data_IF_852408674247
#
_entry.id   IF_852408674247
#
_cell.length_a   1.000
_cell.length_b   1.000
_cell.length_c   1.000
_cell.angle_alpha   90.00
_cell.angle_beta   90.00
_cell.angle_gamma   90.00
#
_symmetry.space_group_name_H-M   'P 1'
#
loop_
_entity.id
_entity.type
_entity.pdbx_description
1 polymer ?
#
# COMPACT_ATOMS: atom_id res chain seq x y z
N UNK A 1 22.14 12.16 -25.74
CA UNK A 1 21.81 12.69 -24.51
C UNK A 1 20.49 12.13 -23.49
N UNK A 2 18.95 12.62 -24.32
CA UNK A 2 17.52 11.95 -23.34
C UNK A 2 17.94 10.98 -23.15
N UNK A 3 18.52 9.73 -23.94
CA UNK A 3 18.76 8.25 -23.57
C UNK A 3 19.71 8.23 -22.67
N UNK A 4 20.67 8.48 -22.53
CA UNK A 4 21.81 9.32 -21.46
C UNK A 4 21.39 9.66 -20.59
N UNK A 5 20.50 10.58 -20.02
CA UNK A 5 20.01 10.63 -18.86
C UNK A 5 18.80 9.91 -18.19
N UNK A 6 17.82 9.36 -19.16
CA UNK A 6 16.98 7.62 -19.07
C UNK A 6 17.67 7.04 -18.24
N UNK A 7 18.70 6.55 -18.96
CA UNK A 7 19.86 5.61 -18.31
C UNK A 7 20.26 6.00 -16.96
N UNK A 8 20.75 7.09 -16.66
CA UNK A 8 21.37 7.83 -15.47
C UNK A 8 20.38 8.36 -14.45
N UNK A 9 19.08 8.61 -14.77
CA UNK A 9 18.13 8.36 -13.90
C UNK A 9 17.61 7.33 -13.16
N UNK A 10 17.39 6.12 -14.08
CA UNK A 10 17.00 4.95 -14.19
C UNK A 10 18.30 4.18 -13.17
N UNK A 11 19.78 4.18 -13.22
CA UNK A 11 20.85 3.66 -12.20
C UNK A 11 20.82 4.62 -11.24
N UNK A 12 20.29 5.76 -11.18
CA UNK A 12 20.11 6.50 -9.71
C UNK A 12 19.07 5.97 -8.68
N UNK A 13 18.34 5.52 -9.84
CA UNK A 13 16.52 4.63 -9.01
C UNK A 13 16.98 3.43 -8.45
N UNK A 14 17.91 2.96 -9.21
CA UNK A 14 18.50 1.07 -9.11
C UNK A 14 19.73 1.35 -7.73
N UNK A 15 20.44 2.16 -7.90
CA UNK A 15 21.10 2.86 -7.02
C UNK A 15 21.04 3.32 -5.25
N UNK A 16 19.41 3.82 -5.34
CA UNK A 16 18.87 4.46 -4.00
C UNK A 16 17.98 3.54 -3.67
N UNK A 17 17.52 2.40 -4.13
CA UNK A 17 16.74 0.95 -3.98
C UNK A 17 17.72 -0.18 -3.36
N UNK A 18 19.55 0.05 -4.09
CA UNK A 18 20.02 -1.07 -3.39
C UNK A 18 20.71 -0.33 -2.13
N UNK A 19 20.93 0.73 -2.39
CA UNK A 19 21.52 1.70 -0.55
C UNK A 19 20.28 1.39 0.33
N UNK A 20 18.78 1.59 0.06
CA UNK A 20 18.07 1.57 0.84
C UNK A 20 17.53 0.08 1.61
N UNK A 21 18.05 -1.55 0.66
CA UNK A 21 17.98 -2.54 0.94
C UNK A 21 19.05 -2.90 1.80
N UNK A 22 20.59 -2.24 1.79
CA UNK A 22 21.43 -2.41 2.19
C UNK A 22 21.55 -2.19 4.14
N UNK A 23 20.72 -0.99 3.99
CA UNK A 23 20.84 -0.12 5.10
C UNK A 23 19.56 -1.00 6.01
N UNK A 24 18.43 -1.30 5.21
CA UNK A 24 17.15 -2.13 5.37
C UNK A 24 18.03 -3.65 6.19
N UNK A 25 18.62 -4.46 5.29
CA UNK A 25 19.42 -5.56 5.29
C UNK A 25 20.15 -5.80 7.19
N UNK A 26 21.27 -4.69 6.96
CA UNK A 26 21.87 -4.61 8.63
C UNK A 26 21.40 -4.05 9.77
N UNK A 27 19.78 -3.45 8.99
CA UNK A 27 18.83 -2.65 10.42
C UNK A 27 18.07 -4.25 10.72
N UNK A 28 18.19 -5.27 10.02
CA UNK A 28 17.45 -6.68 10.44
C UNK A 28 18.67 -7.92 10.69
N UNK A 29 20.05 -7.36 10.79
CA UNK A 29 21.08 -8.27 11.20
C UNK A 29 21.51 -8.36 12.76
N UNK A 30 20.10 -7.31 13.42
CA UNK A 30 20.31 -7.36 14.41
C UNK A 30 19.42 -8.53 15.06
N UNK A 31 20.07 -9.11 16.69
CA UNK A 31 19.21 -10.27 17.47
C UNK A 31 17.99 -9.89 17.28
N UNK A 32 17.43 -10.78 16.60
CA UNK A 32 15.76 -10.87 16.81
C UNK A 32 15.48 -10.96 18.31
N UNK A 33 14.12 -10.18 18.78
CA UNK A 33 14.15 -9.89 19.82
C UNK A 33 13.24 -11.08 20.94
N UNK A 34 13.43 -11.17 21.87
CA UNK A 34 12.60 -12.08 22.34
C UNK A 34 11.15 -12.29 22.50
N UNK A 35 9.97 -13.25 23.50
CA UNK A 35 9.24 -12.83 24.17
C UNK A 35 9.26 -11.90 25.55
N UNK A 36 10.20 -12.07 26.02
CA UNK A 36 10.84 -10.79 27.49
C UNK A 36 10.91 -10.14 26.59
N UNK A 37 11.55 -9.60 25.61
CA UNK A 37 11.94 -8.10 25.37
C UNK A 37 10.92 -7.15 25.17
N UNK A 38 11.23 -5.90 25.58
CA UNK A 38 9.96 -4.50 25.78
C UNK A 38 9.65 -4.62 24.25
N UNK A 39 8.04 -4.24 24.35
CA UNK A 39 7.50 -4.13 23.46
C UNK A 39 7.74 -3.01 21.89
N UNK A 40 8.95 -2.07 22.39
CA UNK A 40 8.90 -0.96 21.03
C UNK A 40 10.27 -1.55 20.78
N UNK A 41 10.94 -2.62 21.11
CA UNK A 41 12.24 -3.31 21.07
C UNK A 41 11.62 -4.23 19.39
N UNK A 42 10.72 -5.12 20.05
CA UNK A 42 9.80 -5.63 19.51
C UNK A 42 9.29 -5.40 18.17
N UNK A 43 8.66 -4.30 18.40
CA UNK A 43 7.85 -3.29 17.43
C UNK A 43 8.70 -2.62 16.20
N UNK A 44 10.51 -2.05 17.17
CA UNK A 44 11.09 -1.24 15.81
C UNK A 44 11.55 -2.71 15.01
N UNK A 45 12.06 -4.05 15.49
CA UNK A 45 12.39 -4.77 14.73
C UNK A 45 11.53 -5.57 13.79
N UNK A 46 10.00 -5.49 14.27
CA UNK A 46 9.23 -5.82 13.09
C UNK A 46 8.99 -4.58 12.07
N UNK A 47 8.96 -3.61 12.27
CA UNK A 47 9.28 -2.08 11.34
C UNK A 47 10.29 -2.78 10.21
N UNK A 48 11.75 -2.76 11.11
CA UNK A 48 12.59 -2.95 10.27
C UNK A 48 12.75 -4.18 9.17
N UNK A 49 12.12 -5.00 9.62
CA UNK A 49 12.20 -6.52 9.04
C UNK A 49 10.89 -6.47 7.59
N UNK A 50 10.04 -5.42 8.40
CA UNK A 50 8.68 -5.04 6.99
C UNK A 50 9.44 -4.31 6.23
N UNK A 51 10.21 -3.50 6.14
CA UNK A 51 10.87 -2.29 5.50
C UNK A 51 12.15 -3.34 4.51
N UNK A 52 12.75 -4.35 5.10
CA UNK A 52 13.49 -5.29 4.20
C UNK A 52 12.67 -6.13 3.35
N UNK A 53 11.73 -7.01 3.58
CA UNK A 53 10.52 -7.31 2.80
C UNK A 53 10.29 -6.13 1.71
N UNK A 54 10.20 -5.28 1.95
CA UNK A 54 9.52 -4.44 0.71
C UNK A 54 11.10 -4.39 -0.45
N UNK A 55 11.81 -4.47 0.15
CA UNK A 55 13.07 -4.06 -0.59
C UNK A 55 13.97 -5.40 -1.07
N UNK A 56 13.52 -6.78 -0.81
CA UNK A 56 13.52 -8.03 -1.35
C UNK A 56 12.74 -8.20 -2.30
N UNK A 57 11.50 -7.30 -2.19
CA UNK A 57 10.70 -7.84 -3.17
C UNK A 57 10.92 -7.34 -4.37
N UNK A 58 11.23 -5.52 -4.16
CA UNK A 58 11.94 -5.26 -5.11
C UNK A 58 13.34 -5.57 -5.77
N UNK A 59 14.01 -6.17 -5.10
CA UNK A 59 14.84 -7.20 -6.11
C UNK A 59 14.92 -8.36 -6.54
N UNK A 60 13.61 -9.03 -6.48
CA UNK A 60 13.35 -9.92 -7.09
C UNK A 60 13.30 -10.96 -6.44
N UNK A 61 13.26 -10.84 -5.08
CA UNK A 61 13.61 -12.03 -3.91
C UNK A 61 12.34 -12.66 -3.01
N UNK A 62 11.47 -12.56 -4.00
CA UNK A 62 10.01 -12.62 -3.40
C UNK A 62 9.60 -13.63 -2.43
N UNK A 63 10.40 -15.21 -2.33
CA UNK A 63 10.07 -16.08 -1.06
C UNK A 63 10.62 -15.36 0.25
N UNK A 64 11.76 -14.93 0.08
CA UNK A 64 12.66 -14.04 1.39
C UNK A 64 11.64 -12.66 1.52
N UNK A 65 11.22 -12.18 0.54
CA UNK A 65 10.31 -11.04 0.51
C UNK A 65 9.03 -11.59 1.74
N UNK A 66 8.04 -12.11 1.37
CA UNK A 66 6.71 -13.32 1.65
C UNK A 66 7.27 -13.66 3.40
N UNK A 67 8.19 -14.78 3.54
CA UNK A 67 9.02 -15.24 4.89
C UNK A 67 8.98 -13.62 6.11
N UNK A 68 9.83 -12.82 5.46
CA UNK A 68 9.77 -11.17 6.04
C UNK A 68 9.06 -11.08 6.99
N UNK A 69 7.87 -10.43 5.53
CA UNK A 69 6.71 -9.78 5.82
C UNK A 69 5.99 -10.69 7.25
N UNK A 70 6.11 -12.42 6.54
CA UNK A 70 4.75 -13.07 7.83
C UNK A 70 5.64 -12.65 8.87
N UNK A 71 6.55 -12.98 9.21
CA UNK A 71 7.87 -12.80 10.34
C UNK A 71 7.07 -10.91 10.91
N UNK A 72 7.21 -10.18 10.39
CA UNK A 72 6.51 -8.82 11.12
C UNK A 72 5.18 -8.45 11.65
N UNK A 73 4.70 -9.52 10.34
CA UNK A 73 3.08 -9.67 10.28
C UNK A 73 2.68 -9.98 11.89
N UNK A 74 3.47 -11.58 12.33
CA UNK A 74 2.98 -11.65 13.41
C UNK A 74 3.27 -11.36 14.46
N UNK A 75 4.76 -10.28 14.39
CA UNK A 75 5.34 -9.62 16.14
C UNK A 75 4.13 -8.62 16.07
N UNK A 76 3.34 -8.03 14.91
CA UNK A 76 2.62 -6.80 15.11
C UNK A 76 1.15 -7.41 15.74
N UNK A 77 0.94 -9.12 15.03
CA UNK A 77 -0.56 -9.38 15.93
C UNK A 77 0.07 -9.64 17.30
N UNK A 78 0.85 -10.39 18.07
CA UNK A 78 1.24 -10.59 19.13
C UNK A 78 1.38 -9.43 19.83
N UNK A 79 2.07 -8.17 19.35
CA UNK A 79 1.86 -6.67 19.86
C UNK A 79 0.70 -6.27 20.57
N UNK A 80 -0.43 -6.45 18.87
CA UNK A 80 -1.46 -5.90 18.97
C UNK A 80 -2.62 -6.36 19.67
N UNK A 81 -2.55 -7.50 20.13
CA UNK A 81 -3.27 -8.51 21.14
C UNK A 81 -2.96 -8.15 22.20
N UNK A 82 -1.84 -7.44 22.95
CA UNK A 82 -1.74 -6.77 24.11
C UNK A 82 -2.09 -4.96 23.92
N UNK A 83 -1.40 -4.79 23.01
CA UNK A 83 -1.97 -2.92 23.09
C UNK A 83 -2.58 -2.77 21.82
N UNK A 84 -3.66 -3.29 21.74
CA UNK A 84 -4.76 -2.40 19.98
C UNK A 84 -4.40 -1.62 19.80
N UNK A 85 -4.87 -0.47 20.58
CA UNK A 85 -4.72 1.11 20.33
C UNK A 85 -3.03 1.40 19.77
N UNK A 86 -2.03 1.15 20.06
CA UNK A 86 -0.39 1.25 19.57
C UNK A 86 -0.15 0.49 18.42
N UNK A 87 -1.03 -0.79 18.41
CA UNK A 87 0.00 -1.45 17.63
C UNK A 87 -1.16 -2.17 16.03
N UNK A 88 -2.71 -2.29 16.12
CA UNK A 88 -3.28 -2.15 15.23
C UNK A 88 -2.70 -1.13 13.93
N UNK A 89 -2.76 0.16 13.95
CA UNK A 89 -2.24 0.82 12.62
C UNK A 89 -0.71 -0.08 11.88
N UNK A 90 -0.07 -0.41 12.74
CA UNK A 90 1.05 -1.22 11.96
C UNK A 90 0.73 -2.60 11.41
N UNK A 91 -0.17 -3.60 12.56
CA UNK A 91 -0.62 -4.35 12.13
C UNK A 91 -1.36 -4.54 10.80
N UNK A 92 -2.43 -3.42 10.61
CA UNK A 92 -2.84 -3.43 9.52
C UNK A 92 -2.00 -3.09 7.89
N UNK A 93 -0.94 -2.15 8.51
CA UNK A 93 0.31 -1.86 6.99
C UNK A 93 1.42 -3.07 7.18
N UNK A 94 1.06 -3.90 8.28
CA UNK A 94 1.98 -5.47 7.59
C UNK A 94 1.11 -6.11 7.24
N UNK A 95 0.02 -6.41 7.35
CA UNK A 95 -1.30 -7.25 6.97
C UNK A 95 -0.94 -6.75 4.72
N UNK A 96 -1.17 -5.58 4.68
CA UNK A 96 -1.32 -4.59 3.35
C UNK A 96 -0.50 -5.40 2.46
N UNK A 97 0.74 -5.21 3.28
CA UNK A 97 2.48 -5.64 2.64
C UNK A 97 2.72 -7.30 2.42
N UNK A 98 2.07 -7.92 3.37
CA UNK A 98 1.73 -9.49 3.15
C UNK A 98 0.75 -10.14 2.32
N UNK A 99 -0.01 -9.01 2.46
CA UNK A 99 -1.10 -9.70 0.79
C UNK A 99 -0.47 -9.60 -0.85
N UNK A 100 -0.06 -8.39 -0.81
CA UNK A 100 0.82 -8.08 -2.00
C UNK A 100 1.83 -9.12 -2.28
N UNK A 101 2.84 -9.54 -1.10
CA UNK A 101 3.78 -10.41 -0.92
C UNK A 101 2.93 -11.83 -1.09
N UNK A 102 2.13 -12.01 -0.68
CA UNK A 102 1.59 -13.76 -1.08
C UNK A 102 0.71 -13.29 -2.38
N UNK A 103 0.25 -12.31 -2.99
CA UNK A 103 -0.24 -12.03 -4.23
C UNK A 103 0.84 -12.59 -5.58
N UNK A 104 1.73 -12.07 -5.15
CA UNK A 104 3.31 -12.01 -6.05
C UNK A 104 3.55 -12.92 -6.14
N UNK A 105 3.51 -13.97 -5.33
CA UNK A 105 4.11 -15.41 -4.82
C UNK A 105 2.54 -15.86 -5.64
N UNK A 106 1.55 -15.86 -6.29
CA UNK A 106 0.26 -16.42 -6.25
C UNK A 106 -0.51 -17.30 -5.34
N UNK A 107 -0.61 -16.95 -4.26
CA UNK A 107 -0.95 -16.98 -3.23
C UNK A 107 -2.32 -16.24 -3.08
N UNK A 108 -3.27 -16.11 -4.39
CA UNK A 108 -4.30 -15.23 -4.07
C UNK A 108 -5.56 -15.33 -3.26
N UNK A 109 -5.65 -16.80 -2.46
CA UNK A 109 -6.56 -16.71 -1.66
C UNK A 109 -6.38 -16.05 -0.54
N UNK A 110 -5.23 -16.38 0.31
CA UNK A 110 -4.05 -16.15 1.19
C UNK A 110 -4.23 -14.50 1.40
N UNK A 111 -3.86 -14.00 0.02
CA UNK A 111 -3.72 -12.20 -0.28
C UNK A 111 -5.06 -11.71 0.16
N UNK A 112 -6.02 -12.29 -0.35
CA UNK A 112 -7.52 -11.40 -0.85
C UNK A 112 -7.87 -11.69 0.94
N UNK A 113 -7.52 -12.61 1.77
CA UNK A 113 -8.09 -13.01 3.27
C UNK A 113 -7.56 -12.03 4.17
N UNK A 114 -6.34 -11.89 3.50
CA UNK A 114 -4.83 -11.24 4.48
C UNK A 114 -5.23 -9.26 4.04
N UNK A 115 -5.64 -9.05 3.16
CA UNK A 115 -6.13 -7.84 2.74
C UNK A 115 -7.80 -7.48 3.20
N UNK A 116 -8.52 -8.60 3.63
CA UNK A 116 -9.57 -8.30 4.07
C UNK A 116 -9.59 -8.19 5.62
N UNK A 117 -8.39 -8.66 6.00
CA UNK A 117 -8.07 -8.48 7.67
C UNK A 117 -7.85 -6.89 8.03
N UNK A 118 -7.14 -6.33 6.86
CA UNK A 118 -6.50 -5.57 6.83
C UNK A 118 -7.43 -3.80 7.01
N UNK A 119 -8.21 -4.23 6.22
CA UNK A 119 -9.27 -3.31 5.82
C UNK A 119 -10.45 -3.27 7.37
N UNK A 120 -10.38 -4.43 7.75
CA UNK A 120 -11.30 -4.55 8.78
C UNK A 120 -11.06 -3.93 10.16
N UNK A 121 -9.57 -3.78 10.25
CA UNK A 121 -8.79 -2.93 11.24
C UNK A 121 -9.03 -1.60 10.72
N UNK A 122 -8.73 -1.17 9.77
CA UNK A 122 -8.21 0.42 8.99
C UNK A 122 -10.03 0.81 9.37
N UNK A 123 -10.57 0.39 9.07
CA UNK A 123 -12.45 0.63 9.00
C UNK A 123 -12.65 0.97 10.58
N UNK A 124 -12.34 -0.11 11.67
CA UNK A 124 -12.89 0.12 13.42
C UNK A 124 -11.76 2.05 13.35
N UNK A 125 -10.13 1.56 13.10
CA UNK A 125 -9.50 3.04 13.56
C UNK A 125 -10.07 4.11 12.81
N UNK A 126 -10.42 4.25 11.39
CA UNK A 126 -10.86 5.28 10.65
C UNK A 126 -12.32 5.70 11.45
N UNK A 127 -13.37 4.99 12.06
CA UNK A 127 -14.84 5.12 12.88
C UNK A 127 -14.81 5.79 14.24
N UNK A 128 -13.05 5.73 14.90
CA UNK A 128 -12.74 6.62 15.89
C UNK A 128 -12.14 8.09 15.35
N UNK A 129 -10.99 7.79 14.45
CA UNK A 129 -10.58 9.28 14.01
C UNK A 129 -10.53 9.05 12.22
N UNK A 130 -11.54 9.56 12.00
CA UNK A 130 -11.48 9.60 10.41
C UNK A 130 -10.93 10.49 9.83
N UNK A 131 -10.33 11.23 10.32
CA UNK A 131 -8.95 12.26 9.64
C UNK A 131 -7.53 11.88 9.98
N UNK A 132 -7.22 11.04 10.65
CA UNK A 132 -5.92 10.58 10.67
C UNK A 132 -6.05 8.88 9.92
N UNK A 133 -7.08 7.92 9.98
CA UNK A 133 -7.02 7.12 9.49
C UNK A 133 -7.31 6.84 8.37
N UNK A 134 -8.72 7.66 7.93
CA UNK A 134 -9.00 7.76 6.22
C UNK A 134 -7.75 7.82 4.76
N UNK A 135 -6.83 7.94 4.97
CA UNK A 135 -5.72 8.15 3.74
C UNK A 135 -5.31 6.54 3.62
N UNK A 136 -4.89 5.77 4.67
CA UNK A 136 -4.69 4.35 5.23
C UNK A 136 -5.86 3.62 4.48
N UNK A 137 -7.10 3.95 5.11
CA UNK A 137 -8.06 2.94 4.91
C UNK A 137 -8.43 2.94 3.63
N UNK A 138 -8.26 4.14 2.36
CA UNK A 138 -8.51 4.43 1.31
C UNK A 138 -7.28 3.75 0.27
N UNK A 139 -6.53 3.59 0.99
CA UNK A 139 -5.30 3.00 0.40
C UNK A 139 -5.48 1.30 0.61
N UNK A 140 -5.89 0.52 1.77
CA UNK A 140 -6.00 -0.32 2.28
C UNK A 140 -7.25 -0.98 1.37
N UNK A 141 -8.35 -0.07 1.20
CA UNK A 141 -9.47 -0.38 0.02
C UNK A 141 -8.78 -0.71 -1.46
N UNK A 142 -8.22 -0.12 -2.13
CA UNK A 142 -7.39 0.22 -3.08
C UNK A 142 -6.92 -1.13 -3.47
N UNK A 143 -5.95 -1.65 -2.85
CA UNK A 143 -5.33 -2.96 -2.60
C UNK A 143 -6.20 -3.86 -2.41
N UNK A 144 -7.04 -3.71 -1.26
CA UNK A 144 -8.41 -5.27 -1.63
C UNK A 144 -9.24 -4.64 -3.16
N UNK A 145 -9.64 -4.45 -3.43
CA UNK A 145 -9.96 -4.25 -5.02
C UNK A 145 -9.61 -4.68 -5.57
N UNK A 146 -8.17 -4.30 -5.94
CA UNK A 146 -7.43 -5.49 -7.28
C UNK A 146 -7.31 -7.07 -6.35
N UNK A 147 -7.20 -7.24 -5.26
CA UNK A 147 -7.28 -8.91 -4.60
C UNK A 147 -8.62 -8.88 -4.95
N UNK A 148 -9.76 -8.77 -5.13
CA UNK A 148 -11.14 -9.00 -5.71
C UNK A 148 -11.28 -8.92 -6.92
N UNK A 149 -10.44 -8.24 -7.76
CA UNK A 149 -10.46 -8.45 -9.00
C UNK A 149 -9.90 -9.55 -9.90
N UNK A 150 -8.63 -9.97 -9.17
CA UNK A 150 -7.86 -11.12 -9.79
C UNK A 150 -8.25 -12.14 -9.06
N UNK A 151 -9.04 -12.27 -8.18
CA UNK A 151 -9.61 -13.47 -7.68
C UNK A 151 -11.49 -13.56 -8.36
N UNK A 152 -11.58 -12.79 -9.21
CA UNK A 152 -13.17 -12.87 -9.71
C UNK A 152 -14.35 -12.36 -9.35
N UNK A 153 -14.25 -11.94 -8.12
CA UNK A 153 -15.12 -11.06 -7.11
C UNK A 153 -15.28 -9.36 -7.94
N UNK A 154 -15.78 -9.36 -9.19
CA UNK A 154 -15.56 -8.35 -9.86
C UNK A 154 -16.78 -7.53 -9.17
N UNK A 155 -17.71 -8.11 -8.88
CA UNK A 155 -19.19 -6.86 -8.33
C UNK A 155 -18.49 -6.17 -6.76
N UNK A 156 -17.69 -6.88 -5.95
CA UNK A 156 -17.08 -6.46 -4.87
C UNK A 156 -16.01 -5.59 -4.67
N UNK A 157 -15.15 -6.11 -6.24
CA UNK A 157 -13.83 -5.17 -6.35
C UNK A 157 -14.22 -3.77 -7.15
N UNK A 158 -15.46 -3.67 -7.75
CA UNK A 158 -16.17 -2.62 -8.01
C UNK A 158 -16.44 -1.44 -7.12
N UNK A 159 -17.09 -2.47 -6.35
CA UNK A 159 -17.53 -1.77 -4.83
C UNK A 159 -16.70 -0.71 -4.22
N UNK A 160 -15.82 -1.81 -4.28
CA UNK A 160 -14.61 -1.05 -3.00
C UNK A 160 -13.96 -0.43 -3.58
N UNK A 161 -12.74 -0.36 -5.18
CA UNK A 161 -12.38 0.61 -6.07
C UNK A 161 -13.30 1.90 -5.90
N UNK A 162 -15.01 1.58 -6.49
CA UNK A 162 -15.65 2.95 -6.09
C UNK A 162 -15.31 3.70 -4.65
N UNK A 163 -15.62 3.08 -3.11
CA UNK A 163 -15.20 3.22 -1.97
C UNK A 163 -14.31 4.02 -1.67
N UNK A 164 -12.56 3.50 -2.19
CA UNK A 164 -11.44 4.14 -1.77
C UNK A 164 -11.12 5.29 -2.91
N UNK A 165 -11.79 5.08 -4.02
CA UNK A 165 -11.66 6.62 -5.55
C UNK A 165 -12.68 7.53 -3.89
N UNK A 166 -13.59 7.60 -3.98
CA UNK A 166 -14.60 8.38 -2.68
C UNK A 166 -13.76 8.98 -1.99
N UNK A 167 -13.36 8.40 -1.35
CA UNK A 167 -12.64 9.04 -0.12
C UNK A 167 -11.03 9.61 -0.09
N UNK A 168 -10.53 9.17 -1.15
CA UNK A 168 -9.58 9.87 -2.16
C UNK A 168 -9.75 11.29 -2.34
N UNK A 169 -10.88 11.32 -3.06
CA UNK A 169 -11.50 12.69 -3.69
C UNK A 169 -11.81 13.63 -2.49
N UNK A 170 -12.28 12.82 -1.32
CA UNK A 170 -12.37 14.02 -0.32
C UNK A 170 -11.79 14.22 0.66
N UNK A 171 -10.23 13.67 0.25
CA UNK A 171 -9.32 14.04 0.80
C UNK A 171 -8.31 14.93 0.20
N UNK A 172 -8.57 14.52 -0.84
CA UNK A 172 -7.59 15.66 -2.10
C UNK A 172 -8.50 16.89 -2.32
N UNK A 173 -9.49 17.23 -1.80
CA UNK A 173 -10.57 18.29 -1.54
C UNK A 173 -10.14 18.92 -0.19
N UNK A 174 -9.88 18.57 0.18
CA UNK A 174 -8.94 18.85 1.86
C UNK A 174 -7.68 19.55 1.97
N UNK A 175 -6.73 18.49 1.14
CA UNK A 175 -5.16 18.50 1.20
C UNK A 175 -4.78 18.09 -0.50
N UNK A 176 -4.98 18.48 -1.42
CA UNK A 176 -4.36 18.29 -3.04
C UNK A 176 -3.06 17.78 -3.41
N UNK A 177 -2.49 18.79 -2.50
CA UNK A 177 -0.91 18.22 -2.53
C UNK A 177 -0.54 16.94 -2.07
N UNK A 178 -0.88 16.45 -1.00
CA UNK A 178 -0.96 15.31 -0.21
C UNK A 178 -1.54 14.11 -1.23
N UNK A 179 -2.18 14.19 -1.68
CA UNK A 179 -3.51 13.39 -1.76
C UNK A 179 -3.77 12.99 -3.16
N UNK A 180 -3.44 13.87 -4.32
CA UNK A 180 -3.69 14.16 -5.82
C UNK A 180 -3.25 12.81 -6.25
N UNK A 181 -1.76 12.23 -5.71
CA UNK A 181 -1.06 11.14 -6.34
C UNK A 181 -1.90 9.93 -6.25
N UNK A 182 -2.34 10.04 -5.00
CA UNK A 182 -2.99 9.02 -4.40
C UNK A 182 -4.64 8.66 -5.04
N UNK A 183 -5.10 9.82 -5.58
CA UNK A 183 -6.38 9.93 -6.12
C UNK A 183 -6.19 9.10 -7.60
N UNK A 184 -5.20 9.72 -8.13
CA UNK A 184 -5.03 9.32 -9.73
C UNK A 184 -4.66 8.11 -9.43
N UNK A 185 -3.50 7.13 -8.76
CA UNK A 185 -3.66 5.61 -8.72
C UNK A 185 -4.89 4.98 -8.39
N UNK A 186 -5.86 5.48 -7.43
CA UNK A 186 -7.19 4.92 -7.25
C UNK A 186 -8.37 4.79 -8.42
N UNK A 187 -8.09 6.33 -9.09
CA UNK A 187 -8.64 6.40 -10.34
C UNK A 187 -8.43 5.44 -11.51
N UNK A 188 -7.01 5.12 -11.73
CA UNK A 188 -6.83 3.83 -12.49
C UNK A 188 -6.66 2.85 -11.95
N UNK A 189 -6.92 2.39 -10.64
CA UNK A 189 -7.49 0.84 -10.66
C UNK A 189 -9.17 0.76 -10.79
N UNK A 190 -9.53 1.72 -10.09
CA UNK A 190 -10.82 1.97 -10.92
C UNK A 190 -11.71 1.69 -11.70
N UNK A 191 -10.83 2.22 -13.17
CA UNK A 191 -11.30 2.29 -14.29
C UNK A 191 -10.84 1.00 -14.84
N UNK A 192 -9.74 0.69 -14.67
CA UNK A 192 -9.28 -0.99 -15.00
C UNK A 192 -10.03 -2.14 -14.61
N UNK A 193 -10.71 -1.95 -13.41
CA UNK A 193 -11.91 -2.74 -12.82
C UNK A 193 -12.76 -2.60 -13.68
N UNK A 194 -13.49 -1.79 -13.81
CA UNK A 194 -14.70 -1.06 -14.58
C UNK A 194 -14.28 -1.87 -16.23
N UNK A 195 -13.51 -1.59 -16.37
CA UNK A 195 -13.02 -2.63 -18.38
C UNK A 195 -13.01 -3.46 -18.20
N UNK A 196 -12.30 -4.32 -17.41
CA UNK A 196 -12.22 -5.81 -17.12
C UNK A 196 -13.95 -6.26 -16.64
N UNK A 197 -15.19 -5.51 -16.50
CA UNK A 197 -16.53 -5.58 -15.91
C UNK A 197 -17.37 -5.53 -16.94
N UNK A 198 -16.58 -5.27 -18.41
CA UNK A 198 -16.98 -4.40 -19.55
C UNK A 198 -17.96 -3.31 -19.20
N UNK A 199 -17.77 -2.59 -17.95
CA UNK A 199 -18.38 -1.13 -17.88
C UNK A 199 -17.45 0.01 -18.54
N UNK A 200 -17.45 -0.11 -20.21
CA UNK A 200 -16.47 0.78 -21.31
C UNK A 200 -16.75 1.84 -21.02
N UNK A 201 -17.80 2.62 -20.75
CA UNK A 201 -18.24 4.02 -20.52
C UNK A 201 -17.99 4.73 -19.45
N UNK A 202 -18.01 3.94 -18.35
CA UNK A 202 -17.98 4.20 -17.50
C UNK A 202 -16.43 4.17 -17.05
N UNK A 203 -15.74 3.13 -17.61
CA UNK A 203 -14.18 3.65 -17.31
C UNK A 203 -13.54 4.73 -17.97
N UNK A 204 -14.07 5.01 -19.02
CA UNK A 204 -13.75 6.07 -19.90
C UNK A 204 -14.15 7.88 -19.06
N UNK A 205 -14.84 8.00 -18.76
CA UNK A 205 -15.45 8.75 -18.12
C UNK A 205 -14.38 8.90 -16.75
N UNK A 206 -14.09 7.94 -16.13
CA UNK A 206 -13.13 7.93 -15.06
C UNK A 206 -12.19 8.24 -15.18
N UNK A 207 -11.32 7.52 -16.35
CA UNK A 207 -9.74 8.42 -17.20
C UNK A 207 -10.25 9.43 -17.48
N UNK A 208 -11.36 10.41 -18.07
CA UNK A 208 -10.99 11.33 -18.03
C UNK A 208 -10.99 12.30 -16.86
N UNK A 209 -11.73 11.84 -15.92
CA UNK A 209 -11.56 12.42 -14.31
C UNK A 209 -10.29 12.92 -14.28
N UNK A 210 -9.61 11.57 -13.95
CA UNK A 210 -7.97 11.65 -13.74
C UNK A 210 -7.00 12.47 -14.40
N UNK A 211 -7.43 12.21 -15.82
CA UNK A 211 -6.35 13.48 -16.73
C UNK A 211 -6.63 15.23 -16.02
N UNK A 212 -8.17 15.59 -16.11
CA UNK A 212 -8.42 16.59 -15.31
C UNK A 212 -7.87 16.70 -14.18
N UNK A 213 -8.08 15.97 -13.44
CA UNK A 213 -6.89 15.97 -11.88
C UNK A 213 -5.65 16.43 -12.24
N UNK A 214 -4.67 15.02 -12.87
CA UNK A 214 -3.57 15.75 -13.51
C UNK A 214 -3.08 17.15 -14.58
N UNK A 215 -4.02 17.40 -14.79
CA UNK A 215 -3.79 18.94 -15.86
C UNK A 215 -3.59 20.07 -14.57
N UNK A 216 -5.04 19.96 -13.94
CA UNK A 216 -4.23 20.41 -12.10
C UNK A 216 -3.49 20.29 -11.95
N UNK A 217 -3.33 19.97 -11.14
CA UNK A 217 -1.71 19.37 -10.22
C UNK A 217 -0.53 19.96 -11.02
N UNK A 218 -0.72 20.00 -12.35
CA UNK A 218 0.40 20.31 -13.24
C UNK A 218 0.62 22.08 -13.45
N UNK A 219 -0.84 22.41 -13.75
CA UNK A 219 -1.18 24.31 -13.47
C UNK A 219 -0.55 24.73 -12.09
N UNK A 220 -0.99 23.59 -10.77
CA UNK A 220 -0.54 24.21 -9.88
C UNK A 220 1.37 24.36 -9.36
N UNK A 221 1.80 23.16 -9.64
CA UNK A 221 3.12 23.20 -9.57
C UNK A 221 3.80 24.54 -10.66
N UNK A 222 3.42 24.45 -12.21
CA UNK A 222 3.77 25.86 -12.72
C UNK A 222 3.74 27.13 -12.12
N UNK A 223 2.48 27.35 -11.52
CA UNK A 223 2.09 28.15 -10.76
C UNK A 223 2.90 28.71 -9.59
N UNK A 224 3.64 27.85 -8.98
CA UNK A 224 4.26 28.47 -7.49
C UNK A 224 5.57 28.65 -8.11
N UNK A 225 6.52 28.20 -9.20
CA UNK A 225 7.11 28.83 -9.37
C UNK A 225 7.68 29.96 -10.28
#
# INVERSE_FOLDING_TARGET
EAHEAEQSLSNAGYLTIFLECELAQRAADITPPTDESPEIDRATYASRILSLSRCLAASGRRDEALKTAQEATNLYRTLAEHNPAAYNPDLAGSLNTLANHLDSNGQQREALQTAQEAVTIRRKLAEHNPAAHNPDLAMSLNNLANHLDRSGQQREALQTAQEATNLYRTLAEHNPAAHTPNLTRSLNTYADILERSGNTKEAARIRQERDEVLKRMKEMEEGDA
#
